data_IF_264423267365
#
_entry.id   IF_264423267365
#
_cell.length_a   1.000
_cell.length_b   1.000
_cell.length_c   1.000
_cell.angle_alpha   90.00
_cell.angle_beta   90.00
_cell.angle_gamma   90.00
#
_symmetry.space_group_name_H-M   'P 1'
#
loop_
_entity.id
_entity.type
_entity.pdbx_description
1 polymer ?
#
# COMPACT_ATOMS: atom_id res chain seq x y z
N UNK A 1 16.91 -25.54 -14.88
CA UNK A 1 17.68 -24.00 -14.54
C UNK A 1 16.35 -22.78 -15.13
N UNK A 2 15.99 -22.20 -14.13
CA UNK A 2 15.46 -20.88 -14.18
C UNK A 2 16.23 -19.60 -14.17
N UNK A 3 15.94 -18.71 -14.86
CA UNK A 3 16.75 -17.75 -15.37
C UNK A 3 16.02 -17.00 -15.29
N UNK A 4 15.95 -15.50 -14.72
CA UNK A 4 15.67 -14.14 -14.65
C UNK A 4 17.00 -13.13 -15.52
N UNK A 5 16.48 -12.46 -16.31
CA UNK A 5 17.21 -11.37 -17.23
C UNK A 5 18.15 -10.44 -16.13
N UNK A 6 17.39 -10.04 -15.24
CA UNK A 6 17.75 -9.00 -14.52
C UNK A 6 17.71 -10.11 -12.92
N UNK A 7 18.63 -9.81 -11.82
CA UNK A 7 18.65 -10.33 -10.74
C UNK A 7 17.28 -9.51 -10.09
N UNK A 8 16.62 -10.45 -9.32
CA UNK A 8 15.24 -10.44 -8.69
C UNK A 8 15.17 -10.15 -6.97
N UNK A 9 14.37 -9.50 -6.52
CA UNK A 9 14.95 -9.01 -4.85
C UNK A 9 13.51 -10.46 -4.24
N UNK A 10 14.44 -11.23 -3.34
CA UNK A 10 13.57 -12.54 -2.34
C UNK A 10 13.93 -11.69 -1.29
N UNK A 11 12.87 -12.04 -0.62
CA UNK A 11 13.06 -12.27 1.01
C UNK A 11 14.01 -13.40 1.20
N UNK A 12 14.29 -13.49 3.15
CA UNK A 12 14.87 -14.52 3.57
C UNK A 12 14.33 -15.67 3.58
N UNK A 13 13.12 -15.51 4.32
CA UNK A 13 12.42 -16.62 4.29
C UNK A 13 11.97 -17.53 2.76
N UNK A 14 11.74 -16.21 1.63
CA UNK A 14 11.43 -17.19 0.43
C UNK A 14 12.56 -18.04 0.08
N UNK A 15 14.02 -16.80 -0.20
CA UNK A 15 15.44 -17.66 -0.13
C UNK A 15 15.16 -19.19 0.94
N UNK A 16 15.08 -19.29 1.68
CA UNK A 16 15.17 -20.38 2.88
C UNK A 16 14.02 -21.35 2.17
N UNK A 17 13.01 -21.00 1.88
CA UNK A 17 11.98 -22.19 1.39
C UNK A 17 12.07 -22.26 -0.11
N UNK A 18 13.17 -22.07 -0.63
CA UNK A 18 13.44 -22.54 -2.29
C UNK A 18 14.46 -23.43 -1.79
N UNK A 19 15.28 -23.17 -0.60
CA UNK A 19 16.38 -23.99 -0.21
C UNK A 19 15.78 -25.40 0.14
N UNK A 20 14.89 -25.02 0.67
CA UNK A 20 13.80 -26.77 1.52
C UNK A 20 13.63 -27.06 0.32
N UNK A 21 12.90 -26.52 -0.60
CA UNK A 21 12.40 -27.39 -1.83
C UNK A 21 13.25 -28.12 -2.94
N UNK A 22 14.44 -27.48 -2.91
CA UNK A 22 15.66 -27.97 -3.91
C UNK A 22 16.80 -28.93 -3.28
N UNK A 23 16.47 -28.75 -1.88
CA UNK A 23 17.83 -29.24 -0.97
C UNK A 23 19.31 -29.01 -1.88
N UNK A 24 18.95 -27.35 -2.81
CA UNK A 24 20.10 -26.85 -3.09
C UNK A 24 20.65 -25.36 -2.41
N UNK A 25 21.76 -25.20 -2.75
CA UNK A 25 21.85 -23.51 -1.99
C UNK A 25 21.50 -22.81 -3.12
N UNK A 26 20.87 -21.38 -2.91
CA UNK A 26 20.92 -20.31 -3.65
C UNK A 26 21.57 -19.24 -3.57
N UNK A 27 22.31 -18.72 -4.04
CA UNK A 27 22.82 -17.91 -4.52
C UNK A 27 22.62 -16.43 -4.03
N UNK A 28 23.26 -15.39 -3.09
CA UNK A 28 21.93 -14.34 -2.78
C UNK A 28 23.43 -13.51 -3.01
N UNK A 29 23.03 -12.17 -3.90
CA UNK A 29 23.80 -11.18 -4.15
C UNK A 29 22.85 -9.90 -3.54
N UNK A 30 24.31 -9.13 -3.11
CA UNK A 30 23.50 -7.96 -2.42
C UNK A 30 22.89 -7.94 -1.65
N UNK A 31 22.83 -8.93 -0.04
CA UNK A 31 21.77 -8.71 1.19
C UNK A 31 21.86 -7.44 1.20
N UNK A 32 20.47 -7.79 1.49
CA UNK A 32 19.75 -5.97 2.59
C UNK A 32 18.68 -5.88 2.44
N UNK A 33 17.70 -4.81 3.10
CA UNK A 33 16.40 -4.68 3.54
C UNK A 33 16.24 -4.80 2.12
N UNK A 34 14.57 -5.87 2.60
CA UNK A 34 13.91 -5.99 1.21
C UNK A 34 13.42 -5.05 0.29
N UNK A 35 12.85 -3.68 1.73
CA UNK A 35 12.39 -2.81 0.24
C UNK A 35 13.24 -2.10 -0.17
N UNK A 36 14.65 -1.32 0.30
CA UNK A 36 15.81 -1.28 -0.57
C UNK A 36 16.05 -2.26 -2.12
N UNK A 37 15.97 -3.12 -1.68
CA UNK A 37 16.18 -4.20 -2.97
C UNK A 37 14.95 -3.96 -3.87
N UNK A 38 14.19 -3.77 -3.66
CA UNK A 38 12.72 -3.58 -4.02
C UNK A 38 12.57 -2.52 -5.10
N UNK A 39 13.01 -1.29 -4.24
CA UNK A 39 13.27 0.43 -4.56
C UNK A 39 14.28 0.30 -5.72
N UNK A 40 15.43 -0.71 -5.59
CA UNK A 40 16.72 -0.64 -6.62
C UNK A 40 16.15 -1.28 -7.90
N UNK A 41 15.59 -2.58 -7.67
CA UNK A 41 14.94 -3.29 -8.50
C UNK A 41 14.10 -2.65 -9.63
N UNK A 42 12.66 -1.62 -8.62
CA UNK A 42 11.97 -0.58 -9.89
C UNK A 42 12.41 0.13 -10.38
N UNK A 43 13.63 0.50 -10.11
CA UNK A 43 14.63 2.01 -10.48
C UNK A 43 14.94 1.40 -11.74
N UNK A 44 16.11 0.34 -11.46
CA UNK A 44 16.99 -0.51 -12.62
C UNK A 44 16.20 -0.99 -13.63
N UNK A 45 14.62 -1.05 -13.81
CA UNK A 45 13.85 -1.50 -14.75
C UNK A 45 14.29 -0.33 -15.87
N UNK A 46 13.84 1.10 -15.17
CA UNK A 46 13.79 2.31 -16.41
C UNK A 46 15.42 2.45 -17.00
N UNK A 47 16.51 2.42 -15.79
CA UNK A 47 17.84 3.12 -16.15
C UNK A 47 18.87 2.11 -15.72
N UNK A 48 19.80 1.84 -16.65
CA UNK A 48 20.56 0.23 -15.71
C UNK A 48 22.16 1.03 -15.89
N UNK A 49 21.99 2.33 -15.81
CA UNK A 49 23.32 2.89 -16.06
C UNK A 49 23.40 3.93 -14.69
N UNK A 50 22.75 4.50 -13.92
CA UNK A 50 22.34 5.80 -13.01
C UNK A 50 22.72 4.93 -11.21
N UNK A 51 23.64 5.85 -10.71
CA UNK A 51 23.88 5.62 -9.34
C UNK A 51 22.15 6.23 -8.87
N UNK A 52 21.30 5.12 -8.13
CA UNK A 52 20.43 5.06 -7.73
C UNK A 52 20.59 5.78 -6.49
N UNK A 53 20.41 7.15 -5.94
CA UNK A 53 20.17 7.62 -4.32
C UNK A 53 19.62 7.14 -3.66
N UNK A 54 19.53 6.83 -2.65
CA UNK A 54 18.34 5.81 -1.67
C UNK A 54 17.39 6.73 -0.87
N UNK A 55 16.93 7.13 -2.16
CA UNK A 55 15.49 8.47 -1.42
C UNK A 55 15.12 6.43 -1.00
N UNK A 56 14.06 6.94 0.15
CA UNK A 56 13.22 6.40 0.74
C UNK A 56 12.18 7.30 0.86
N UNK A 57 11.96 8.17 -0.08
CA UNK A 57 10.87 9.09 -0.18
C UNK A 57 10.13 9.12 -1.96
N UNK A 58 9.04 9.24 -2.17
CA UNK A 58 8.59 8.91 -4.08
C UNK A 58 7.23 9.34 -3.28
N UNK A 59 7.37 10.21 -5.30
CA UNK A 59 6.08 11.36 -5.17
C UNK A 59 5.54 10.62 -5.90
N UNK A 60 4.22 10.21 -6.02
CA UNK A 60 3.23 9.21 -7.07
C UNK A 60 1.96 10.03 -7.27
N UNK A 61 2.04 10.90 -8.33
CA UNK A 61 0.67 11.41 -9.19
C UNK A 61 -0.38 10.50 -9.54
N UNK A 62 -1.57 10.71 -9.29
CA UNK A 62 -2.64 9.92 -9.62
C UNK A 62 -3.59 10.31 -10.65
N UNK A 63 -4.58 10.42 -11.23
CA UNK A 63 -5.62 11.22 -12.09
C UNK A 63 -6.32 11.51 -11.09
N UNK A 64 -7.15 12.51 -10.81
CA UNK A 64 -8.05 13.01 -10.19
C UNK A 64 -8.30 12.77 -8.62
N UNK A 65 -6.49 12.74 -8.09
CA UNK A 65 -6.76 13.21 -6.39
C UNK A 65 -5.36 14.02 -6.30
N UNK A 66 -5.43 14.32 -5.15
CA UNK A 66 -3.79 14.91 -4.25
C UNK A 66 -2.86 14.09 -4.77
N UNK A 67 -1.37 14.68 -5.10
CA UNK A 67 -0.69 14.04 -4.91
C UNK A 67 0.09 12.96 -3.80
N UNK A 68 0.41 11.86 -3.79
CA UNK A 68 1.18 11.12 -2.99
C UNK A 68 2.43 10.89 -2.40
N UNK A 69 2.85 11.47 -1.40
CA UNK A 69 4.17 11.64 -1.12
C UNK A 69 4.68 9.83 -0.26
N UNK A 70 4.78 8.77 -0.37
CA UNK A 70 5.15 7.45 0.15
C UNK A 70 6.99 7.31 0.31
N UNK A 71 7.08 7.40 1.80
CA UNK A 71 8.20 6.86 2.76
C UNK A 71 8.23 4.87 3.26
N UNK A 72 8.90 5.14 2.32
CA UNK A 72 9.44 3.49 2.65
C UNK A 72 10.28 3.21 3.63
N UNK A 73 10.17 3.27 4.79
CA UNK A 73 10.67 3.18 6.32
C UNK A 73 11.73 1.38 6.23
N UNK A 74 12.33 1.67 7.24
CA UNK A 74 13.40 0.53 7.06
C UNK A 74 12.76 -0.67 8.57
N UNK A 75 11.60 0.48 9.04
CA UNK A 75 11.36 -0.37 10.19
C UNK A 75 12.02 -0.57 11.40
N UNK A 76 12.00 -1.59 12.63
CA UNK A 76 12.80 -1.33 13.12
C UNK A 76 13.42 -2.63 13.20
N UNK A 77 15.20 -2.96 12.94
CA UNK A 77 15.85 -3.63 12.56
C UNK A 77 15.12 -5.48 13.07
N UNK A 78 14.53 -6.14 12.41
CA UNK A 78 14.06 -7.69 12.61
C UNK A 78 14.69 -7.87 11.50
N UNK A 79 15.01 -9.46 12.13
CA UNK A 79 15.50 -10.65 11.11
C UNK A 79 14.83 -10.76 9.98
N UNK A 80 13.18 -10.60 9.96
CA UNK A 80 12.04 -10.81 8.76
C UNK A 80 11.98 -9.56 7.61
N UNK A 81 13.04 -8.69 7.70
CA UNK A 81 12.93 -7.51 6.36
C UNK A 81 14.15 -7.65 5.90
N UNK A 82 14.89 -8.33 6.33
CA UNK A 82 16.25 -8.97 5.59
C UNK A 82 15.62 -9.95 3.93
N UNK A 83 17.04 -9.23 2.71
CA UNK A 83 16.65 -9.92 1.75
C UNK A 83 17.81 -10.21 0.95
N UNK A 84 17.97 -10.83 -0.64
CA UNK A 84 18.54 -10.96 -1.03
C UNK A 84 18.57 -10.62 -2.71
N UNK A 85 19.35 -10.32 -3.64
CA UNK A 85 19.13 -10.58 -5.10
C UNK A 85 19.54 -11.61 -5.59
N UNK A 86 18.33 -12.59 -6.08
CA UNK A 86 18.51 -13.84 -6.83
C UNK A 86 18.51 -13.71 -8.52
N UNK A 87 19.82 -13.87 -8.92
CA UNK A 87 19.29 -14.36 -10.13
C UNK A 87 19.02 -15.82 -10.90
N UNK A 88 19.93 -16.71 -10.13
CA UNK A 88 19.51 -18.10 -10.58
C UNK A 88 18.81 -19.12 -9.13
N UNK A 89 17.85 -19.64 -9.47
CA UNK A 89 17.24 -20.69 -8.46
C UNK A 89 18.05 -21.91 -8.73
N UNK A 90 18.88 -23.31 -8.69
CA UNK A 90 19.33 -24.07 -9.14
C UNK A 90 18.05 -25.25 -8.68
N UNK A 91 17.85 -26.01 -9.71
CA UNK A 91 16.84 -27.61 -9.23
C UNK A 91 17.55 -28.45 -9.80
N UNK A 92 17.43 -30.07 -9.40
CA UNK A 92 17.91 -31.02 -9.76
C UNK A 92 16.09 -32.18 -10.42
N UNK A 93 14.96 -31.91 -10.03
CA UNK A 93 13.81 -32.49 -10.16
C UNK A 93 12.87 -31.69 -10.55
N UNK A 94 12.34 -31.60 -12.00
CA UNK A 94 11.33 -30.57 -12.58
C UNK A 94 10.09 -30.95 -10.95
N UNK A 95 9.81 -31.80 -10.96
CA UNK A 95 8.52 -32.00 -9.25
C UNK A 95 8.94 -31.14 -8.73
N UNK A 96 10.02 -30.38 -7.87
CA UNK A 96 9.79 -28.87 -7.15
C UNK A 96 9.52 -27.74 -8.04
N UNK A 97 9.38 -27.76 -9.14
CA UNK A 97 9.21 -26.79 -9.76
C UNK A 97 7.85 -26.09 -10.16
N UNK A 98 6.59 -26.62 -9.15
CA UNK A 98 5.08 -26.12 -9.51
C UNK A 98 5.49 -25.02 -7.77
N UNK A 99 5.80 -25.70 -6.69
CA UNK A 99 6.09 -25.01 -5.39
C UNK A 99 7.18 -23.69 -5.76
N UNK A 100 8.18 -23.90 -5.99
CA UNK A 100 9.11 -23.08 -6.17
C UNK A 100 8.44 -21.75 -7.38
N UNK A 101 7.60 -21.59 -7.99
CA UNK A 101 6.63 -20.88 -8.59
C UNK A 101 5.77 -20.14 -8.11
N UNK A 102 5.35 -20.92 -6.95
CA UNK A 102 4.57 -20.63 -6.14
C UNK A 102 4.88 -19.60 -5.56
N UNK A 103 6.10 -19.91 -4.36
CA UNK A 103 7.48 -18.92 -4.25
C UNK A 103 7.20 -17.86 -4.78
N UNK A 104 7.83 -17.65 -5.47
CA UNK A 104 8.23 -16.85 -6.51
C UNK A 104 7.44 -15.61 -7.32
N UNK A 105 5.89 -16.28 -7.23
CA UNK A 105 4.86 -15.60 -7.84
C UNK A 105 4.60 -15.03 -6.98
N UNK A 106 4.26 -14.97 -5.54
CA UNK A 106 3.91 -14.88 -4.32
C UNK A 106 4.65 -13.56 -3.70
N UNK A 107 6.13 -13.94 -3.77
CA UNK A 107 7.29 -12.86 -3.87
C UNK A 107 6.85 -11.69 -4.85
N UNK A 108 6.98 -11.75 -6.02
CA UNK A 108 6.32 -11.26 -6.82
C UNK A 108 4.91 -10.30 -6.99
N UNK A 109 4.03 -10.85 -6.34
CA UNK A 109 2.73 -10.07 -5.77
C UNK A 109 3.26 -9.34 -4.69
N UNK A 110 4.12 -9.17 -3.75
CA UNK A 110 4.74 -8.70 -2.94
C UNK A 110 5.44 -7.41 -2.92
N UNK A 111 6.39 -7.72 -4.03
CA UNK A 111 7.42 -6.83 -5.18
C UNK A 111 6.35 -6.01 -5.69
N UNK A 112 5.03 -6.19 -6.53
CA UNK A 112 4.86 -5.40 -6.92
C UNK A 112 4.10 -4.39 -6.56
N UNK A 113 3.33 -4.65 -5.19
CA UNK A 113 2.40 -3.60 -4.08
C UNK A 113 3.98 -2.72 -3.67
N UNK A 114 4.86 -2.99 -3.14
CA UNK A 114 6.01 -2.07 -2.81
C UNK A 114 6.27 -1.40 -3.95
N UNK A 115 7.02 -2.22 -4.97
CA UNK A 115 7.30 -1.30 -6.02
C UNK A 115 6.39 -0.04 -6.56
N UNK A 116 4.62 -0.59 -6.52
CA UNK A 116 3.63 0.50 -6.97
C UNK A 116 4.11 2.26 -6.22
N UNK A 117 4.49 1.90 -5.16
CA UNK A 117 4.57 3.51 -4.35
C UNK A 117 5.50 4.17 -4.72
N UNK A 118 6.93 3.64 -5.84
CA UNK A 118 8.19 3.87 -6.17
C UNK A 118 8.64 4.47 -7.61
N UNK A 119 8.86 6.12 -7.49
CA UNK A 119 8.87 6.61 -8.75
C UNK A 119 10.30 7.22 -8.88
N UNK A 120 10.08 7.85 -9.99
CA UNK A 120 12.08 8.57 -10.85
C UNK A 120 11.28 10.30 -10.00
N UNK A 121 10.31 10.52 -9.44
CA UNK A 121 10.10 12.05 -8.87
C UNK A 121 9.82 11.35 -7.64
N UNK A 122 11.14 12.37 -6.76
CA UNK A 122 11.41 12.26 -5.57
C UNK A 122 10.97 13.87 -4.58
N UNK A 123 11.26 14.71 -5.63
CA UNK A 123 10.53 16.43 -5.38
C UNK A 123 8.85 16.93 -5.68
N UNK A 124 8.30 17.49 -4.85
CA UNK A 124 7.33 18.74 -5.28
C UNK A 124 7.71 19.88 -5.42
N UNK A 125 7.13 20.82 -6.01
CA UNK A 125 7.23 22.25 -5.96
C UNK A 125 6.43 23.06 -5.41
N UNK A 126 5.33 22.32 -5.37
CA UNK A 126 4.04 22.03 -4.72
C UNK A 126 3.34 21.46 -3.73
N UNK A 127 3.93 21.62 -2.31
CA UNK A 127 4.32 20.35 -1.61
C UNK A 127 2.59 21.10 -0.43
N UNK A 128 1.98 21.97 -0.27
CA UNK A 128 0.57 22.28 -0.16
C UNK A 128 -0.80 21.17 -0.22
N UNK A 129 -0.23 20.39 -1.03
CA UNK A 129 -1.48 19.55 -1.13
C UNK A 129 -1.36 18.11 -1.34
N UNK A 130 0.03 17.85 -0.73
CA UNK A 130 0.40 16.30 -0.69
C UNK A 130 0.06 15.45 0.67
N UNK A 131 -0.71 14.41 -0.08
CA UNK A 131 -1.08 13.18 1.06
C UNK A 131 0.14 12.11 1.55
N UNK A 132 0.59 12.49 2.75
CA UNK A 132 1.52 11.44 3.15
C UNK A 132 1.24 10.38 3.83
N UNK A 133 2.08 8.71 3.51
CA UNK A 133 2.22 7.92 3.50
C UNK A 133 3.27 7.40 3.78
N UNK A 134 3.24 6.29 5.22
CA UNK A 134 4.19 5.81 5.67
C UNK A 134 4.13 3.98 5.35
N UNK A 135 5.42 3.43 4.81
CA UNK A 135 5.49 2.11 4.46
C UNK A 135 6.15 1.45 5.13
N UNK A 136 5.73 0.69 6.17
CA UNK A 136 6.21 -0.36 6.85
C UNK A 136 6.47 -1.61 6.67
N UNK A 137 7.87 -2.37 6.45
CA UNK A 137 7.81 -4.08 6.40
C UNK A 137 7.43 -4.51 7.42
N UNK A 138 5.72 -5.45 7.46
CA UNK A 138 5.64 -5.78 8.94
C UNK A 138 6.40 -7.05 8.90
N UNK A 139 6.24 -8.05 7.70
CA UNK A 139 6.92 -9.53 8.24
C UNK A 139 7.46 -10.02 6.50
N UNK A 140 7.61 -10.55 6.37
CA UNK A 140 8.63 -11.34 4.90
C UNK A 140 7.35 -11.12 3.71
N UNK A 141 6.19 -11.24 3.90
CA UNK A 141 5.14 -10.94 3.22
C UNK A 141 3.93 -10.21 3.19
N UNK A 142 4.32 -9.08 4.40
CA UNK A 142 3.51 -8.85 5.03
C UNK A 142 3.45 -7.22 5.14
N UNK A 143 2.90 -6.18 5.11
CA UNK A 143 3.27 -4.93 5.37
C UNK A 143 2.38 -3.60 6.05
N UNK A 144 2.40 -2.22 6.24
CA UNK A 144 1.46 -1.55 6.54
C UNK A 144 1.68 -0.22 5.97
N UNK A 145 0.64 0.81 5.60
CA UNK A 145 0.42 1.75 5.36
C UNK A 145 -0.34 2.81 6.28
N UNK A 146 0.52 3.53 6.92
CA UNK A 146 -0.07 4.57 7.85
C UNK A 146 0.02 6.22 7.25
N UNK A 147 -1.50 6.32 7.70
CA UNK A 147 -2.03 7.95 7.00
C UNK A 147 -2.40 8.76 8.40
N UNK A 148 -2.32 10.13 7.71
CA UNK A 148 -3.79 10.95 8.65
C UNK A 148 -5.16 10.26 7.89
N UNK A 149 -6.29 9.97 9.00
CA UNK A 149 -7.38 9.55 8.84
C UNK A 149 -8.13 10.99 7.79
N UNK A 150 -8.88 10.62 6.94
CA UNK A 150 -9.45 11.84 6.04
C UNK A 150 -10.44 12.56 6.84
N UNK A 151 -11.27 11.57 7.52
CA UNK A 151 -12.52 12.37 8.28
C UNK A 151 -12.26 12.97 9.92
N UNK A 152 -11.13 12.39 10.39
CA UNK A 152 -10.70 12.80 11.68
C UNK A 152 -9.16 13.32 11.98
N UNK A 153 -8.60 13.42 13.20
CA UNK A 153 -7.42 14.14 13.37
C UNK A 153 -6.56 12.82 13.76
N UNK A 154 -6.98 11.86 13.71
CA UNK A 154 -6.53 10.72 13.89
C UNK A 154 -5.74 10.03 12.79
N UNK A 155 -4.61 8.61 13.46
CA UNK A 155 -4.05 8.27 12.15
C UNK A 155 -4.72 7.04 12.33
N UNK A 156 -4.86 6.75 11.00
CA UNK A 156 -5.23 5.09 10.55
C UNK A 156 -4.04 4.26 9.47
N UNK A 157 -4.50 2.70 9.73
CA UNK A 157 -3.42 1.91 9.45
C UNK A 157 -3.82 0.68 8.39
N UNK A 158 -3.68 0.87 7.30
CA UNK A 158 -3.77 -0.45 6.42
C UNK A 158 -2.77 -1.84 6.67
N UNK A 159 -3.11 -2.41 7.01
CA UNK A 159 -2.48 -3.86 7.37
C UNK A 159 -2.62 -4.36 5.52
N UNK A 160 -2.01 -5.18 5.18
CA UNK A 160 -1.77 -6.00 4.11
C UNK A 160 -0.85 -7.36 3.81
N UNK A 161 -1.42 -8.41 4.10
CA UNK A 161 -1.33 -9.52 3.62
C UNK A 161 -0.99 -10.32 2.72
N UNK A 162 0.16 -10.88 2.11
CA UNK A 162 -0.21 -11.39 0.53
C UNK A 162 -0.21 -12.60 0.97
N UNK A 163 -0.80 -13.55 1.13
CA UNK A 163 -0.92 -15.21 1.09
C UNK A 163 -0.85 -16.15 0.07
N UNK A 164 -0.69 -15.18 -1.32
CA UNK A 164 -0.76 -15.46 -2.58
C UNK A 164 0.09 -15.03 -2.99
N UNK A 165 -0.25 -15.31 -4.94
CA UNK A 165 0.16 -14.48 -5.81
C UNK A 165 -1.37 -14.02 -6.59
N UNK A 166 -2.02 -14.31 -6.07
CA UNK A 166 -3.87 -14.52 -6.31
C UNK A 166 -4.71 -13.91 -4.71
N UNK A 167 -4.31 -13.97 -3.65
CA UNK A 167 -4.66 -13.86 -2.55
C UNK A 167 -4.00 -12.48 -2.04
N UNK A 168 -4.47 -11.71 -1.37
CA UNK A 168 -3.80 -10.47 -0.30
C UNK A 168 -5.49 -10.14 0.37
N UNK A 169 -5.10 -10.40 1.67
CA UNK A 169 -6.22 -9.65 2.31
C UNK A 169 -5.64 -8.00 2.56
N UNK A 170 -6.08 -6.97 3.07
CA UNK A 170 -6.17 -5.52 3.49
C UNK A 170 -7.14 -5.24 4.56
N UNK A 171 -6.72 -5.26 5.87
CA UNK A 171 -7.80 -5.17 7.27
C UNK A 171 -7.08 -3.11 7.22
N UNK A 172 -8.43 -2.57 7.42
CA UNK A 172 -8.42 -1.24 8.00
C UNK A 172 -8.19 -0.92 9.49
N UNK A 173 -6.90 -0.89 10.15
CA UNK A 173 -6.72 -0.33 11.73
C UNK A 173 -7.20 0.96 11.95
N UNK A 174 -8.22 1.58 12.65
CA UNK A 174 -8.77 3.50 12.94
C UNK A 174 -8.25 2.89 14.69
N UNK A 175 -8.74 4.41 14.86
CA UNK A 175 -8.04 4.26 16.73
C UNK A 175 -9.48 4.43 17.82
N UNK A 176 -11.33 4.75 16.46
CA UNK A 176 -11.98 4.44 17.24
C UNK A 176 -12.95 3.09 16.95
N UNK A 177 -13.38 2.35 17.55
CA UNK A 177 -14.58 1.18 17.26
C UNK A 177 -15.31 1.99 16.87
N UNK A 178 -16.00 2.66 17.52
CA UNK A 178 -17.39 3.51 16.72
C UNK A 178 -17.26 4.69 16.08
N UNK A 179 -15.62 4.63 15.23
CA UNK A 179 -15.92 5.78 14.50
C UNK A 179 -16.10 5.89 13.23
N UNK A 180 -16.07 6.57 11.93
CA UNK A 180 -16.75 7.18 10.86
C UNK A 180 -16.04 5.75 10.05
N UNK A 181 -16.29 4.76 9.61
CA UNK A 181 -16.02 3.80 8.82
C UNK A 181 -15.80 4.34 7.49
N UNK A 182 -14.51 4.53 6.92
CA UNK A 182 -14.27 4.98 5.87
C UNK A 182 -14.70 3.41 4.51
N UNK A 183 -14.27 2.94 4.89
CA UNK A 183 -14.13 1.33 4.10
C UNK A 183 -14.48 0.13 4.62
N UNK A 184 -15.06 -0.83 4.27
CA UNK A 184 -15.15 -2.24 4.88
C UNK A 184 -13.72 -2.92 4.19
N UNK A 185 -13.48 -3.86 5.45
CA UNK A 185 -12.11 -4.63 4.85
C UNK A 185 -12.63 -5.20 3.61
N UNK A 186 -13.54 -6.06 3.47
CA UNK A 186 -13.57 -6.53 2.49
C UNK A 186 -13.81 -5.64 0.84
N UNK A 187 -14.13 -4.69 0.98
CA UNK A 187 -14.24 -3.55 -0.36
C UNK A 187 -12.56 -2.84 -0.49
N UNK A 188 -11.71 -2.65 0.63
CA UNK A 188 -10.74 -3.11 0.25
C UNK A 188 -9.34 -4.13 -0.13
N UNK A 189 -9.83 -4.89 0.15
CA UNK A 189 -9.54 -6.67 -0.17
C UNK A 189 -9.32 -6.43 -1.59
N UNK A 190 -10.63 -6.52 -2.18
CA UNK A 190 -11.15 -6.38 -3.58
C UNK A 190 -10.34 -5.20 -4.32
N UNK A 191 -10.73 -3.85 -3.97
CA UNK A 191 -9.73 -3.17 -4.67
C UNK A 191 -8.58 -3.64 -4.91
N UNK A 192 -7.52 -3.79 -3.43
CA UNK A 192 -6.15 -3.54 -3.92
C UNK A 192 -6.04 -5.05 -4.63
N UNK A 193 -6.52 -5.78 -4.43
CA UNK A 193 -6.58 -7.83 -5.72
C UNK A 193 -6.57 -7.27 -7.02
N UNK A 194 -7.47 -6.33 -7.29
CA UNK A 194 -7.75 -6.01 -8.83
C UNK A 194 -6.98 -5.18 -9.35
N UNK A 195 -6.14 -4.11 -8.53
CA UNK A 195 -5.42 -3.29 -8.74
C UNK A 195 -3.97 -3.66 -8.51
N UNK A 196 -3.36 -4.16 -7.44
CA UNK A 196 -2.15 -4.47 -7.04
C UNK A 196 -1.42 -3.22 -7.03
N UNK A 197 -1.73 -2.33 -5.91
CA UNK A 197 -1.40 -0.81 -6.37
C UNK A 197 -1.73 -0.15 -5.14
N UNK A 198 -0.75 -0.08 -4.15
CA UNK A 198 -0.64 0.90 -3.22
C UNK A 198 -1.43 2.17 -3.37
N UNK A 199 -0.88 3.26 -4.58
CA UNK A 199 -1.74 4.83 -4.53
C UNK A 199 -2.68 4.22 -5.09
N UNK A 200 -3.47 3.25 -5.66
CA UNK A 200 -4.53 3.13 -6.16
C UNK A 200 -5.57 2.97 -5.25
N UNK A 201 -5.82 1.85 -4.24
CA UNK A 201 -5.90 1.83 -3.02
C UNK A 201 -6.27 2.98 -2.15
N UNK A 202 -5.10 3.58 -1.85
CA UNK A 202 -5.45 5.28 -0.81
C UNK A 202 -6.31 5.94 -1.29
N UNK A 203 -6.35 6.11 -3.00
CA UNK A 203 -6.83 6.87 -4.00
C UNK A 203 -8.59 6.42 -3.50
N UNK A 204 -8.63 5.33 -3.69
CA UNK A 204 -10.38 4.55 -3.17
C UNK A 204 -10.62 5.01 -1.81
N UNK A 205 -9.48 5.12 -0.70
CA UNK A 205 -10.31 5.23 0.56
C UNK A 205 -10.37 6.64 0.81
N UNK A 206 -9.29 7.92 -0.43
CA UNK A 206 -9.69 8.80 0.55
C UNK A 206 -10.84 9.43 -0.82
N UNK A 207 -11.08 8.93 -1.81
CA UNK A 207 -12.56 9.12 -2.39
C UNK A 207 -13.60 8.83 -1.64
N UNK A 208 -13.58 7.51 -1.12
CA UNK A 208 -14.85 7.09 0.16
C UNK A 208 -15.43 8.22 0.86
N UNK A 209 -14.35 8.63 1.57
CA UNK A 209 -14.52 9.90 3.10
C UNK A 209 -14.66 10.77 2.19
N UNK A 210 -14.36 11.35 1.14
CA UNK A 210 -15.09 12.44 0.52
C UNK A 210 -16.11 12.65 -0.07
N UNK A 211 -16.68 10.89 -0.35
CA UNK A 211 -18.42 10.80 -0.21
C UNK A 211 -19.20 11.01 1.16
N UNK A 212 -18.29 10.22 1.91
CA UNK A 212 -18.98 10.46 3.37
C UNK A 212 -19.26 11.90 3.97
N UNK A 213 -18.49 12.98 3.92
CA UNK A 213 -18.27 13.88 4.20
C UNK A 213 -19.52 14.93 3.49
N UNK A 214 -19.38 14.60 1.77
CA UNK A 214 -20.88 15.40 1.47
C UNK A 214 -22.00 15.03 1.44
N UNK A 215 -22.48 13.57 1.65
CA UNK A 215 -23.77 13.65 2.37
C UNK A 215 -23.82 13.77 3.66
N UNK A 216 -22.80 14.00 4.52
CA UNK A 216 -23.32 14.62 6.00
C UNK A 216 -23.63 15.49 5.65
N UNK A 217 -22.87 16.42 4.98
CA UNK A 217 -23.37 18.07 4.46
C UNK A 217 -24.48 17.79 4.37
N UNK A 218 -25.08 17.29 3.01
CA UNK A 218 -26.16 17.34 2.74
C UNK A 218 -27.54 17.26 3.48
N UNK A 219 -27.24 16.03 4.56
CA UNK A 219 -28.24 16.03 5.59
C UNK A 219 -28.82 16.92 6.73
N UNK A 220 -27.32 17.72 7.37
CA UNK A 220 -27.64 18.85 7.69
C UNK A 220 -28.05 19.93 7.19
N UNK A 221 -28.57 20.44 5.86
CA UNK A 221 -29.07 21.24 5.25
C UNK A 221 -30.39 20.88 5.32
N UNK A 222 -31.35 19.63 5.01
CA UNK A 222 -32.78 19.80 5.15
C UNK A 222 -32.70 19.51 6.47
N UNK A 223 -32.84 19.63 7.54
CA UNK A 223 -33.25 19.92 9.01
C UNK A 223 -33.57 21.29 9.33
N UNK A 224 -33.18 22.05 8.71
CA UNK A 224 -33.21 23.29 9.18
C UNK A 224 -34.56 23.97 8.41
N UNK A 225 -35.35 23.53 7.74
CA UNK A 225 -36.97 24.56 7.07
C UNK A 225 -37.71 24.24 7.48
N UNK A 226 -37.79 23.20 9.23
CA UNK A 226 -39.28 22.83 9.90
C UNK A 226 -39.06 23.64 11.02
N UNK A 227 -38.73 24.81 11.58
CA UNK A 227 -39.29 25.43 12.54
C UNK A 227 -38.91 26.79 12.61
N UNK A 228 -39.96 27.43 11.71
CA UNK A 228 -40.17 29.06 11.99
C UNK A 228 -41.62 29.12 10.90
N UNK A 229 -43.03 28.72 11.41
CA UNK A 229 -43.96 29.28 11.10
C UNK A 229 -44.98 29.18 12.36
N UNK A 230 -44.95 29.63 13.27
CA UNK A 230 -46.19 30.00 14.33
C UNK A 230 -45.65 30.62 15.44
N UNK A 231 -45.16 32.35 14.65
CA UNK A 231 -45.99 33.29 16.24
C UNK A 231 -46.01 34.67 15.13
N UNK A 232 -46.97 34.74 14.63
CA UNK A 232 -47.39 36.18 14.55
C UNK A 232 -48.40 36.51 13.83
N UNK A 233 -49.84 36.76 14.49
CA UNK A 233 -51.00 37.29 14.29
C UNK A 233 -52.31 36.85 15.11
N UNK A 234 -52.14 37.62 16.09
CA UNK A 234 -52.78 37.54 17.05
C UNK A 234 -52.38 39.22 17.93
N UNK A 235 -52.95 40.06 17.05
CA UNK A 235 -53.21 41.37 17.81
C UNK A 235 -53.97 42.70 16.87
N UNK A 236 -55.58 42.76 17.23
CA UNK A 236 -56.21 44.45 17.30
C UNK A 236 -56.91 44.14 15.73
N UNK A 237 -58.23 43.91 15.83
CA UNK A 237 -59.56 44.58 15.50
C UNK A 237 -60.10 43.82 14.87
N UNK A 238 -61.71 44.18 15.76
CA UNK A 238 -62.53 45.09 15.71
C UNK A 238 -63.92 45.14 16.65
N UNK A 239 -64.24 46.11 17.46
CA UNK A 239 -65.66 46.35 17.69
C UNK A 239 -66.57 45.27 18.83
#
# INVERSE_FOLDING_TARGET
MFYQNCPFPLSSSSIHKLQELTGLPVARLKPGPLHELIVQFALSENHPHGLIASSSSFIVSLPGCPKHSYFLDKGIEKSDTAGAMVKKIPFTHPKCVPDMIEVLRRQAAYNTLISSCVSETTECEDSSDLLHFDVFQQKATSFSVTFQHPLEENLACVMVDVLSSRDVICTLHTHSEDGALICSNDYLTRVLKRCMSIPVLMRAIFKKATQQKAEETSLSKDGVCEENCKDQQVEHNQQ
#
